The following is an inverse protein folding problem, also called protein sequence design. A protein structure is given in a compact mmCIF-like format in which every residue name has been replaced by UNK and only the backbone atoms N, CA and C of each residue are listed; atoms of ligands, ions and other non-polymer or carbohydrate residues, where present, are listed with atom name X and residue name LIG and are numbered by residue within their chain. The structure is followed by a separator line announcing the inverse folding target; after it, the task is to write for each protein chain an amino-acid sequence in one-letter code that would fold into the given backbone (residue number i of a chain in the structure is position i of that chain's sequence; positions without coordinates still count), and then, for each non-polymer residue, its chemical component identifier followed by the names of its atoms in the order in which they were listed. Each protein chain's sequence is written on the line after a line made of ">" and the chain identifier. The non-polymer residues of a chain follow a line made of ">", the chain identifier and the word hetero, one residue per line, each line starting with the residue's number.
data_IF_220718613897
#
_entry.id   IF_220718613897
#
_cell.length_a   1.000
_cell.length_b   1.000
_cell.length_c   1.000
_cell.angle_alpha   90.00
_cell.angle_beta   90.00
_cell.angle_gamma   90.00
#
_symmetry.space_group_name_H-M   'P 1'
#
loop_
_entity.id
_entity.type
_entity.pdbx_description
1 polymer ?
#
# COMPACT_ATOMS: atom_id res chain seq x y z
N UNK A 1 -3.64 -22.05 13.59
CA UNK A 1 -4.56 -22.37 13.87
C UNK A 1 -5.37 -23.60 13.32
N UNK A 2 -6.30 -24.75 13.48
CA UNK A 2 -6.82 -25.41 13.04
C UNK A 2 -8.14 -24.78 12.69
N UNK A 3 -9.05 -25.31 11.65
CA UNK A 3 -10.85 -24.95 11.67
C UNK A 3 -11.39 -25.68 13.15
N UNK A 4 -10.57 -26.71 13.85
CA UNK A 4 -10.35 -27.33 14.85
C UNK A 4 -10.76 -25.93 16.42
N UNK A 5 -9.74 -25.42 16.12
CA UNK A 5 -9.83 -24.57 16.78
C UNK A 5 -10.51 -23.23 17.49
N UNK A 6 -10.98 -23.06 16.60
CA UNK A 6 -11.79 -21.37 16.27
C UNK A 6 -13.44 -22.10 15.14
N UNK A 7 -14.59 -22.19 16.36
CA UNK A 7 -15.79 -23.08 16.54
C UNK A 7 -16.62 -21.54 15.17
N UNK A 8 -16.02 -20.57 14.83
CA UNK A 8 -16.57 -19.81 13.78
C UNK A 8 -16.21 -20.20 12.24
N UNK A 9 -14.89 -20.94 12.27
CA UNK A 9 -14.51 -21.32 10.69
C UNK A 9 -15.50 -22.39 10.43
N UNK A 10 -15.79 -23.70 11.56
CA UNK A 10 -16.43 -24.58 10.93
C UNK A 10 -18.04 -24.36 10.81
N UNK A 11 -18.44 -23.15 10.80
CA UNK A 11 -20.05 -22.82 10.85
C UNK A 11 -19.39 -22.10 8.95
N UNK A 12 -18.20 -21.56 8.37
CA UNK A 12 -18.23 -21.71 6.92
C UNK A 12 -18.47 -22.54 5.83
N UNK A 13 -19.08 -22.34 4.75
CA UNK A 13 -19.81 -23.20 4.05
C UNK A 13 -18.33 -23.37 3.22
N UNK A 14 -18.33 -24.83 2.93
CA UNK A 14 -16.90 -25.34 2.02
C UNK A 14 -15.59 -24.81 2.90
N UNK A 15 -15.37 -24.63 4.15
CA UNK A 15 -13.94 -24.25 4.40
C UNK A 15 -13.03 -24.97 4.61
N UNK A 16 -13.59 -26.42 4.11
CA UNK A 16 -12.46 -27.54 4.21
C UNK A 16 -11.88 -27.43 3.00
N UNK A 17 -12.32 -26.94 1.58
CA UNK A 17 -11.44 -26.53 0.56
C UNK A 17 -10.59 -25.65 0.45
N UNK A 18 -10.14 -24.65 2.00
CA UNK A 18 -9.19 -23.63 2.14
C UNK A 18 -8.17 -25.21 2.96
N UNK A 19 -8.39 -25.45 4.12
CA UNK A 19 -7.73 -26.26 4.75
C UNK A 19 -7.32 -27.88 3.55
N UNK A 20 -7.53 -28.03 2.70
CA UNK A 20 -7.23 -29.07 2.06
C UNK A 20 -6.20 -28.56 1.02
N UNK A 21 -5.99 -27.31 1.08
CA UNK A 21 -4.96 -26.50 0.04
C UNK A 21 -3.81 -26.05 1.11
N UNK A 22 -4.10 -25.84 2.14
CA UNK A 22 -3.12 -25.70 3.23
C UNK A 22 -2.35 -26.26 4.01
N UNK A 23 -3.45 -27.46 4.23
CA UNK A 23 -3.53 -28.37 5.52
C UNK A 23 -3.68 -27.57 6.57
N UNK A 24 -4.28 -26.29 6.89
CA UNK A 24 -4.90 -25.68 7.82
C UNK A 24 -5.49 -24.36 7.45
N UNK A 25 -6.17 -24.00 8.64
CA UNK A 25 -7.28 -22.18 7.84
C UNK A 25 -6.10 -21.47 8.23
N UNK A 26 -5.85 -20.80 7.31
CA UNK A 26 -4.83 -19.09 7.02
C UNK A 26 -5.27 -17.99 8.21
N UNK A 27 -4.57 -17.73 8.88
CA UNK A 27 -4.58 -16.35 9.14
C UNK A 27 -5.07 -15.38 8.11
N UNK A 28 -4.33 -15.51 6.94
CA UNK A 28 -3.90 -14.44 5.73
C UNK A 28 -3.23 -13.34 5.88
N UNK A 29 -2.21 -13.10 7.12
CA UNK A 29 -0.88 -12.82 7.10
C UNK A 29 -0.58 -12.82 5.74
N UNK A 30 -0.36 -10.82 5.44
CA UNK A 30 0.49 -10.37 4.11
C UNK A 30 -0.49 -10.70 2.79
N UNK A 31 -1.71 -10.99 3.14
CA UNK A 31 -2.74 -11.88 2.01
C UNK A 31 -3.50 -10.47 1.31
N UNK A 32 -3.57 -10.24 -0.40
CA UNK A 32 -3.88 -8.94 -0.56
C UNK A 32 -5.62 -8.82 -0.27
N UNK A 33 -6.64 -8.25 -0.37
CA UNK A 33 -7.92 -8.04 -0.65
C UNK A 33 -8.25 -7.61 -2.35
N UNK A 34 -8.31 -8.60 -3.20
CA UNK A 34 -7.87 -7.68 -4.92
C UNK A 34 -9.28 -7.29 -5.20
N UNK A 35 -10.36 -7.67 -4.33
CA UNK A 35 -11.52 -7.41 -5.51
C UNK A 35 -12.70 -7.62 -4.37
N UNK A 36 -13.60 -6.40 -4.50
CA UNK A 36 -15.24 -6.36 -3.03
C UNK A 36 -16.44 -6.46 -4.22
N UNK A 37 -17.35 -7.25 -3.81
CA UNK A 37 -18.47 -7.62 -4.39
C UNK A 37 -19.47 -6.85 -3.89
N UNK A 38 -20.24 -5.99 -3.92
CA UNK A 38 -21.80 -5.53 -3.18
C UNK A 38 -22.92 -5.91 -4.70
N UNK A 39 -23.80 -7.28 -3.94
CA UNK A 39 -25.04 -7.60 -4.40
C UNK A 39 -26.30 -7.28 -3.54
N UNK A 40 -27.37 -7.29 -4.44
CA UNK A 40 -29.00 -7.21 -3.86
C UNK A 40 -29.32 -8.35 -4.23
N UNK A 41 -30.25 -9.24 -3.49
CA UNK A 41 -30.32 -9.84 -3.67
C UNK A 41 -32.38 -10.15 -3.96
N UNK A 42 -32.65 -10.95 -5.06
CA UNK A 42 -34.02 -10.40 -5.28
C UNK A 42 -35.22 -10.99 -3.96
N UNK A 43 -34.80 -11.96 -3.27
CA UNK A 43 -35.21 -12.64 -1.83
C UNK A 43 -34.59 -11.26 -0.84
N UNK A 44 -34.35 -9.90 -0.73
CA UNK A 44 -34.47 -8.82 0.14
C UNK A 44 -32.82 -9.31 0.63
N UNK A 45 -32.13 -10.23 0.44
CA UNK A 45 -30.96 -10.50 1.45
C UNK A 45 -29.59 -9.67 0.28
N UNK A 46 -28.77 -9.52 1.27
CA UNK A 46 -27.67 -8.75 0.62
C UNK A 46 -26.59 -9.74 0.91
N UNK A 47 -25.64 -9.45 0.09
CA UNK A 47 -24.27 -9.67 0.05
C UNK A 47 -23.27 -8.98 0.11
N UNK A 48 -21.77 -9.41 0.36
CA UNK A 48 -20.55 -8.92 0.12
C UNK A 48 -19.61 -10.38 0.02
N UNK A 49 -18.70 -9.98 -1.32
CA UNK A 49 -17.36 -10.90 -1.86
C UNK A 49 -16.84 -10.65 -1.75
N UNK A 50 -15.42 -11.11 -1.31
CA UNK A 50 -14.34 -10.58 -1.19
C UNK A 50 -13.42 -11.68 -1.86
N UNK A 51 -12.52 -11.13 -3.07
CA UNK A 51 -11.34 -12.30 -3.29
C UNK A 51 -10.31 -12.00 -2.92
N UNK A 52 -9.34 -12.86 -2.57
CA UNK A 52 -8.20 -12.74 -1.40
C UNK A 52 -7.05 -13.50 -1.65
N UNK A 53 -6.00 -12.88 -2.67
CA UNK A 53 -5.10 -13.21 -2.89
C UNK A 53 -3.84 -13.80 -1.96
N UNK A 54 -4.05 -14.90 -1.55
CA UNK A 54 -3.00 -15.59 -0.69
C UNK A 54 -1.99 -16.74 -1.15
N UNK A 55 -1.03 -17.10 0.18
CA UNK A 55 -0.10 -17.91 -0.34
C UNK A 55 0.57 -18.42 1.52
N UNK A 56 1.43 -19.29 1.05
CA UNK A 56 2.02 -19.77 2.63
C UNK A 56 3.48 -19.15 2.46
N UNK A 57 3.82 -18.18 3.66
CA UNK A 57 4.76 -18.22 4.20
C UNK A 57 5.99 -19.05 4.29
N UNK A 58 6.68 -19.63 3.75
CA UNK A 58 7.89 -20.61 4.44
C UNK A 58 9.35 -19.68 5.51
N UNK A 59 9.87 -20.88 6.45
CA UNK A 59 10.71 -20.27 7.39
C UNK A 59 12.56 -20.71 5.96
N UNK A 60 11.82 -20.81 4.72
CA UNK A 60 13.36 -21.32 4.07
C UNK A 60 13.11 -19.64 3.24
N UNK A 61 14.70 -19.01 2.80
CA UNK A 61 15.13 -18.31 1.94
C UNK A 61 15.16 -18.96 0.41
N UNK A 62 14.84 -18.04 0.10
CA UNK A 62 15.40 -18.29 -1.80
C UNK A 62 16.21 -17.71 -1.95
N UNK A 63 16.97 -17.45 -3.14
CA UNK A 63 18.54 -17.46 -3.60
C UNK A 63 18.91 -15.85 -3.57
N UNK A 64 17.64 -15.04 -3.32
CA UNK A 64 17.92 -13.47 -3.22
C UNK A 64 17.97 -13.19 -1.76
N UNK A 65 17.87 -14.11 -0.70
CA UNK A 65 17.64 -13.84 0.53
C UNK A 65 16.06 -13.71 1.38
N UNK A 66 15.10 -13.97 0.75
CA UNK A 66 13.79 -13.91 0.56
C UNK A 66 12.87 -15.28 1.31
N UNK A 67 11.96 -15.04 2.24
CA UNK A 67 11.41 -16.27 2.85
C UNK A 67 10.31 -16.55 1.25
N UNK A 68 10.65 -17.72 1.04
CA UNK A 68 9.74 -18.42 0.22
C UNK A 68 8.54 -18.73 0.57
N UNK A 69 7.61 -18.34 -0.75
CA UNK A 69 6.33 -17.97 -0.56
C UNK A 69 5.56 -19.34 -1.71
N UNK A 70 4.84 -19.92 -1.18
CA UNK A 70 4.16 -21.60 -1.83
C UNK A 70 2.80 -21.23 -1.52
N UNK A 71 2.17 -22.21 -1.95
CA UNK A 71 0.84 -22.79 -2.36
C UNK A 71 -0.04 -21.22 -2.76
N UNK A 72 0.35 -20.29 -3.62
CA UNK A 72 -0.38 -19.39 -4.07
C UNK A 72 -1.95 -19.84 -4.35
N UNK A 73 -2.78 -18.77 -4.16
CA UNK A 73 -3.91 -19.21 -4.45
C UNK A 73 -5.23 -17.77 -4.33
N UNK A 74 -5.90 -17.82 -5.32
CA UNK A 74 -7.03 -16.46 -5.08
C UNK A 74 -8.28 -17.35 -4.21
N UNK A 75 -8.54 -16.67 -2.76
CA UNK A 75 -9.77 -17.08 -2.29
C UNK A 75 -11.16 -16.20 -2.17
N UNK A 76 -12.15 -17.04 -2.60
CA UNK A 76 -13.46 -16.35 -2.96
C UNK A 76 -14.45 -16.45 -1.50
N UNK A 77 -14.53 -15.45 -0.87
CA UNK A 77 -15.33 -15.36 0.73
C UNK A 77 -16.95 -14.37 0.27
N UNK A 78 -18.03 -15.73 0.30
CA UNK A 78 -19.19 -14.40 0.19
C UNK A 78 -19.66 -14.56 2.02
N UNK A 79 -19.86 -13.34 1.91
CA UNK A 79 -20.74 -12.98 3.58
C UNK A 79 -22.52 -12.55 3.17
N UNK A 80 -23.05 -13.59 3.54
CA UNK A 80 -25.01 -13.30 2.69
C UNK A 80 -25.65 -13.28 4.24
N UNK A 81 -26.71 -12.48 4.29
CA UNK A 81 -27.62 -11.91 5.35
C UNK A 81 -26.62 -11.18 6.09
N UNK A 82 -26.41 -9.84 5.47
CA UNK A 82 -25.86 -8.83 6.18
C UNK A 82 -26.23 -8.02 6.85
N UNK A 83 -25.90 -7.56 8.48
CA UNK A 83 -26.53 -6.68 9.71
C UNK A 83 -25.39 -5.96 9.83
N UNK A 84 -24.53 -6.02 9.61
CA UNK A 84 -23.25 -4.85 10.27
C UNK A 84 -22.12 -5.18 8.61
N UNK A 85 -22.34 -3.76 7.91
CA UNK A 85 -21.10 -4.01 7.29
C UNK A 85 -20.47 -2.66 7.48
N UNK A 86 -19.24 -2.31 7.62
CA UNK A 86 -17.92 -1.43 7.86
C UNK A 86 -17.44 -1.78 6.64
N UNK A 87 -17.29 -0.62 5.71
CA UNK A 87 -16.04 -0.78 4.68
C UNK A 87 -15.80 0.86 4.21
N UNK A 88 -14.16 1.02 4.64
CA UNK A 88 -13.69 1.71 4.67
C UNK A 88 -12.21 1.97 3.82
N UNK A 89 -11.33 2.93 2.94
CA UNK A 89 -10.46 2.90 2.88
C UNK A 89 -9.50 2.03 1.40
N UNK A 90 -10.30 1.63 0.73
CA UNK A 90 -10.07 0.55 -0.77
C UNK A 90 -8.90 1.44 -1.53
N UNK A 91 -8.04 0.77 -1.72
CA UNK A 91 -6.97 1.48 -2.55
C UNK A 91 -6.09 0.44 -3.38
N UNK A 92 -5.19 0.94 -4.06
CA UNK A 92 -4.55 0.28 -4.90
C UNK A 92 -3.64 -0.79 -4.56
N UNK A 93 -3.87 -0.88 -3.36
CA UNK A 93 -2.77 -1.90 -2.27
C UNK A 93 -3.45 -2.04 -1.15
N UNK A 94 -4.31 -3.54 -1.38
CA UNK A 94 -5.22 -3.80 0.56
C UNK A 94 -4.32 -4.66 1.06
N UNK A 95 -3.49 -4.64 1.49
CA UNK A 95 -2.76 -5.77 1.93
C UNK A 95 -2.86 -5.95 3.70
N UNK A 96 -3.33 -6.70 3.83
CA UNK A 96 -3.79 -7.61 5.73
C UNK A 96 -2.52 -8.40 6.21
N UNK A 97 -2.73 -7.92 7.48
CA UNK A 97 -2.01 -8.51 8.65
C UNK A 97 -2.83 -9.92 9.45
N UNK A 98 -4.67 -9.69 9.41
CA UNK A 98 -5.32 -10.42 9.74
C UNK A 98 -6.57 -10.87 9.27
N UNK A 99 -7.29 -12.11 9.30
CA UNK A 99 -9.03 -11.46 8.72
C UNK A 99 -9.34 -12.87 9.79
N UNK A 100 -9.89 -12.32 11.05
CA UNK A 100 -10.43 -13.07 11.86
C UNK A 100 -11.84 -13.44 11.89
N UNK A 101 -12.05 -14.66 12.46
CA UNK A 101 -13.28 -14.70 12.16
C UNK A 101 -14.31 -15.32 14.11
N UNK A 102 -15.42 -15.05 13.95
CA UNK A 102 -15.84 -14.94 15.99
C UNK A 102 -17.05 -15.06 15.29
N UNK A 103 -17.63 -16.10 16.20
CA UNK A 103 -18.84 -16.25 16.31
C UNK A 103 -19.26 -15.17 17.16
N UNK A 104 -20.65 -14.53 16.86
CA UNK A 104 -21.86 -13.37 17.21
C UNK A 104 -23.01 -14.34 17.46
N UNK A 105 -23.92 -14.65 17.91
CA UNK A 105 -25.16 -15.51 18.39
C UNK A 105 -25.44 -16.45 16.91
N UNK A 106 -26.52 -15.71 16.35
CA UNK A 106 -26.39 -16.89 15.30
C UNK A 106 -25.73 -16.24 14.08
N UNK A 107 -25.07 -15.12 14.45
CA UNK A 107 -24.00 -14.72 12.82
C UNK A 107 -23.01 -15.04 12.93
N UNK A 108 -22.33 -15.01 11.89
CA UNK A 108 -20.77 -15.00 11.73
C UNK A 108 -19.95 -13.18 11.90
N UNK A 109 -18.79 -12.71 12.66
CA UNK A 109 -18.25 -11.63 12.67
C UNK A 109 -16.87 -11.76 11.78
N UNK A 110 -16.72 -11.47 10.86
CA UNK A 110 -15.27 -11.33 10.27
C UNK A 110 -14.68 -10.03 10.69
N UNK A 111 -13.53 -9.72 10.69
CA UNK A 111 -12.88 -8.58 10.94
C UNK A 111 -11.71 -8.85 10.67
N UNK A 112 -11.32 -7.37 9.90
CA UNK A 112 -9.85 -7.50 9.30
C UNK A 112 -8.26 -6.40 9.36
N UNK A 113 -8.04 -7.01 9.87
CA UNK A 113 -6.60 -5.96 10.41
C UNK A 113 -6.04 -5.43 9.08
N UNK A 114 -5.70 -4.49 8.51
CA UNK A 114 -4.82 -4.03 7.17
C UNK A 114 -3.72 -3.60 7.28
N UNK A 115 -3.25 -3.81 6.79
CA UNK A 115 -1.42 -3.14 6.65
C UNK A 115 -1.78 -2.00 5.88
N UNK A 116 -2.29 -2.04 4.46
CA UNK A 116 -2.35 -0.82 3.51
C UNK A 116 -3.81 -1.10 3.34
N UNK A 117 -4.18 -0.18 2.89
CA UNK A 117 -6.25 -0.09 2.05
C UNK A 117 -6.41 -0.22 3.40
N UNK A 118 -8.03 -0.61 3.23
CA UNK A 118 -8.95 -1.07 3.76
C UNK A 118 -9.05 -1.14 5.43
N UNK A 119 -8.67 0.31 5.85
CA UNK A 119 -8.60 0.99 7.22
C UNK A 119 -9.66 0.71 7.86
N UNK A 120 -10.97 0.07 8.09
CA UNK A 120 -11.95 -0.50 8.77
C UNK A 120 -12.64 -1.34 7.65
N UNK A 121 -12.73 -2.86 8.09
CA UNK A 121 -13.46 -3.59 7.29
C UNK A 121 -14.03 -4.49 8.65
N UNK A 122 -15.41 -4.21 8.58
CA UNK A 122 -16.11 -5.25 9.65
C UNK A 122 -17.27 -5.98 8.68
N UNK A 123 -17.57 -7.04 8.40
CA UNK A 123 -18.63 -7.80 8.33
C UNK A 123 -19.38 -8.91 9.52
N UNK A 124 -20.70 -8.79 9.73
CA UNK A 124 -21.58 -9.53 10.58
C UNK A 124 -22.57 -9.68 9.38
N UNK A 125 -22.37 -11.46 9.56
CA UNK A 125 -23.60 -11.89 8.37
C UNK A 125 -23.99 -13.65 9.09
N UNK A 126 -25.28 -13.73 8.49
CA UNK A 126 -25.83 -14.98 8.78
C UNK A 126 -24.64 -16.19 8.37
N UNK A 127 -24.63 -16.37 7.06
CA UNK A 127 -24.17 -17.25 6.38
C UNK A 127 -22.17 -16.69 5.33
N UNK A 128 -21.83 -17.41 5.37
CA UNK A 128 -20.45 -17.03 5.17
C UNK A 128 -19.56 -18.21 4.04
N UNK A 129 -19.70 -18.32 2.97
CA UNK A 129 -19.49 -19.79 1.80
C UNK A 129 -17.44 -19.25 1.51
N UNK A 130 -17.04 -20.43 1.12
CA UNK A 130 -16.12 -20.53 0.38
C UNK A 130 -16.43 -20.70 -0.69
N UNK A 131 -16.55 -19.42 -1.93
CA UNK A 131 -17.50 -19.65 -3.35
C UNK A 131 -16.28 -20.53 -4.07
N UNK A 132 -15.08 -20.18 -3.85
CA UNK A 132 -13.69 -20.98 -4.70
C UNK A 132 -12.60 -20.85 -3.99
N UNK A 133 -11.47 -21.53 -4.51
CA UNK A 133 -10.06 -21.52 -4.49
C UNK A 133 -9.38 -22.19 -5.27
N UNK A 134 -8.97 -20.92 -5.99
CA UNK A 134 -8.32 -21.24 -7.64
C UNK A 134 -6.59 -20.83 -7.29
N UNK A 135 -5.71 -21.93 -7.22
CA UNK A 135 -4.51 -22.36 -7.35
C UNK A 135 -4.06 -20.65 -8.30
N UNK A 136 -2.72 -20.21 -7.85
CA UNK A 136 -2.27 -19.29 -8.65
C UNK A 136 -0.88 -19.20 -8.92
N UNK A 137 -0.03 -19.22 -10.15
CA UNK A 137 0.92 -18.80 -10.40
C UNK A 137 1.92 -17.33 -9.38
N UNK A 138 3.09 -17.61 -8.79
CA UNK A 138 3.66 -16.66 -7.68
C UNK A 138 3.81 -15.43 -8.81
N UNK A 139 3.84 -14.48 -8.94
CA UNK A 139 3.96 -13.00 -9.48
C UNK A 139 5.83 -13.03 -9.48
N UNK A 140 6.10 -12.80 -10.56
CA UNK A 140 7.80 -13.13 -10.45
C UNK A 140 8.17 -11.72 -9.83
N UNK A 141 9.16 -12.01 -8.67
CA UNK A 141 9.78 -10.86 -8.06
C UNK A 141 10.32 -10.54 -8.82
N UNK A 142 10.42 -8.80 -8.83
CA UNK A 142 11.89 -7.91 -9.71
C UNK A 142 13.00 -8.30 -9.06
N UNK A 143 14.22 -9.02 -9.28
CA UNK A 143 15.00 -8.78 -8.91
C UNK A 143 15.55 -7.50 -8.15
N UNK A 144 15.99 -8.01 -6.41
CA UNK A 144 16.88 -6.84 -6.03
C UNK A 144 18.00 -6.22 -6.69
N UNK A 145 18.15 -5.07 -7.05
CA UNK A 145 18.92 -4.15 -7.87
C UNK A 145 19.94 -4.14 -6.46
N UNK A 146 20.89 -4.64 -6.93
CA UNK A 146 22.32 -4.63 -6.12
C UNK A 146 22.57 -3.11 -6.40
N UNK A 147 22.32 -2.67 -5.17
CA UNK A 147 22.08 -0.77 -4.86
C UNK A 147 23.65 -0.29 -4.64
N UNK A 148 24.84 -1.67 -4.79
CA UNK A 148 26.69 -1.52 -4.59
C UNK A 148 26.99 -0.87 -6.02
N UNK A 149 26.19 -0.73 -7.04
CA UNK A 149 26.70 -0.36 -8.16
C UNK A 149 25.68 1.16 -8.08
N UNK A 150 25.80 2.55 -7.59
CA UNK A 150 25.19 3.44 -7.68
C UNK A 150 25.86 4.20 -9.47
N UNK A 151 24.99 3.51 -10.78
CA UNK A 151 25.63 4.29 -11.49
C UNK A 151 24.27 4.08 -12.52
N UNK A 152 23.20 5.09 -12.43
CA UNK A 152 22.12 5.42 -12.67
C UNK A 152 20.85 4.14 -11.89
N UNK A 153 20.61 4.85 -11.00
CA UNK A 153 19.17 4.25 -10.65
C UNK A 153 17.91 5.07 -11.59
N UNK A 154 17.41 3.76 -12.32
CA UNK A 154 16.04 4.61 -13.37
C UNK A 154 14.98 5.47 -12.57
N UNK A 155 13.79 5.49 -13.08
CA UNK A 155 13.02 6.41 -12.43
C UNK A 155 12.25 5.71 -11.32
N UNK A 156 11.89 4.33 -11.89
CA UNK A 156 11.45 2.97 -10.49
C UNK A 156 12.07 3.18 -9.57
N UNK A 157 13.36 2.92 -9.62
CA UNK A 157 14.29 2.65 -8.69
C UNK A 157 14.43 3.78 -7.93
N UNK A 158 14.69 4.78 -8.36
CA UNK A 158 14.42 6.68 -7.11
C UNK A 158 13.19 6.93 -6.39
N UNK A 159 12.13 5.73 -7.55
CA UNK A 159 10.80 6.11 -7.03
C UNK A 159 10.42 5.35 -5.78
N UNK A 160 10.79 3.83 -5.54
CA UNK A 160 11.08 3.12 -4.62
C UNK A 160 12.32 3.50 -3.49
N UNK A 161 13.40 3.55 -3.55
CA UNK A 161 14.14 4.32 -3.00
C UNK A 161 13.43 5.28 -1.62
N UNK A 162 12.68 6.09 -2.50
CA UNK A 162 12.54 7.35 -2.06
C UNK A 162 11.46 6.93 -0.58
N UNK A 163 10.39 6.16 -1.21
CA UNK A 163 9.51 5.97 -0.33
C UNK A 163 9.88 4.45 0.86
N UNK A 164 10.95 4.23 0.91
CA UNK A 164 11.41 3.61 2.22
C UNK A 164 12.97 4.10 2.37
N UNK A 165 13.39 4.96 2.31
CA UNK A 165 14.48 5.51 2.96
C UNK A 165 14.23 6.95 3.54
N UNK A 166 13.31 7.53 3.12
CA UNK A 166 12.58 8.94 3.73
C UNK A 166 11.48 8.87 5.22
N UNK A 167 11.51 7.72 5.23
CA UNK A 167 10.67 7.36 6.45
C UNK A 167 11.26 7.85 7.43
N UNK A 168 12.46 7.29 8.43
CA UNK A 168 12.89 8.18 9.25
C UNK A 168 13.87 9.86 9.43
N UNK A 169 13.30 10.79 8.61
CA UNK A 169 12.92 11.84 8.40
C UNK A 169 12.78 12.96 9.91
N UNK A 170 13.85 13.73 9.80
CA UNK A 170 13.32 14.57 10.84
C UNK A 170 12.65 15.85 9.83
N UNK A 171 11.23 16.02 9.80
CA UNK A 171 10.87 16.98 8.68
C UNK A 171 10.16 18.20 9.56
N UNK A 172 10.80 19.60 9.09
CA UNK A 172 9.90 20.85 9.19
C UNK A 172 8.92 20.88 9.26
N UNK A 173 7.97 21.63 10.00
CA UNK A 173 6.56 22.54 9.37
C UNK A 173 6.26 22.44 8.26
N UNK A 174 5.02 22.26 7.93
CA UNK A 174 4.54 22.79 6.62
C UNK A 174 4.91 24.43 6.33
N UNK A 175 5.36 24.96 5.33
CA UNK A 175 5.19 26.22 4.55
C UNK A 175 4.06 26.79 3.65
N UNK A 176 3.58 27.55 3.53
CA UNK A 176 3.17 27.91 3.17
C UNK A 176 4.21 28.62 1.51
N UNK A 177 3.48 27.90 0.41
CA UNK A 177 4.57 28.39 -1.15
C UNK A 177 4.26 29.10 -2.00
N UNK A 178 2.66 28.54 -1.95
CA UNK A 178 1.93 29.41 -3.19
C UNK A 178 1.46 28.01 -4.43
N UNK A 179 0.73 28.15 -4.91
CA UNK A 179 0.51 27.52 -6.34
C UNK A 179 0.21 28.33 -7.30
N UNK A 180 0.79 28.15 -8.69
CA UNK A 180 0.42 28.67 -9.90
C UNK A 180 -0.56 28.79 -10.43
N UNK A 181 -1.68 29.29 -9.54
CA UNK A 181 -2.80 29.43 -10.35
C UNK A 181 -3.93 30.58 -10.92
N UNK A 182 -4.55 31.07 -11.56
CA UNK A 182 -4.96 32.07 -11.86
C UNK A 182 -6.13 32.70 -10.47
N UNK A 183 -6.18 32.39 -9.91
CA UNK A 183 -6.85 32.73 -8.44
C UNK A 183 -5.78 32.89 -7.05
N UNK A 184 -5.07 31.83 -7.25
CA UNK A 184 -4.12 31.98 -5.90
C UNK A 184 -3.16 33.16 -5.86
N UNK A 185 -2.48 32.92 -4.40
CA UNK A 185 -1.46 33.51 -4.59
C UNK A 185 0.23 33.18 -5.38
N UNK A 186 0.50 33.77 -5.86
CA UNK A 186 1.98 34.00 -6.79
C UNK A 186 2.93 32.95 -6.28
N UNK A 187 3.13 31.57 -6.65
CA UNK A 187 4.29 30.86 -6.27
C UNK A 187 5.37 31.04 -6.11
N UNK A 188 5.73 31.27 -4.68
CA UNK A 188 6.82 31.73 -3.72
C UNK A 188 8.12 31.59 -4.41
N UNK A 189 8.53 31.70 -5.93
CA UNK A 189 9.88 30.81 -5.96
C UNK A 189 11.38 31.29 -5.51
N UNK A 190 11.39 32.41 -5.41
CA UNK A 190 12.42 32.94 -4.80
C UNK A 190 12.84 32.59 -3.00
N UNK A 191 11.86 32.32 -2.07
CA UNK A 191 11.61 31.61 -1.04
C UNK A 191 11.77 30.20 -1.36
N UNK A 192 11.29 29.59 -2.25
CA UNK A 192 11.69 27.97 -2.42
C UNK A 192 12.84 28.07 -2.34
N UNK A 193 13.59 28.72 -3.81
CA UNK A 193 14.94 28.69 -3.93
C UNK A 193 16.37 29.00 -3.59
N UNK A 194 15.79 29.68 -2.41
CA UNK A 194 15.98 30.15 -0.82
C UNK A 194 16.59 28.65 -0.18
N UNK A 195 15.46 28.27 0.34
CA UNK A 195 15.28 27.36 1.67
C UNK A 195 16.21 26.10 0.63
N UNK A 196 16.03 25.92 -0.64
CA UNK A 196 16.83 24.74 -1.52
C UNK A 196 18.19 25.09 -1.10
N UNK A 197 18.55 25.80 -1.82
CA UNK A 197 20.31 26.50 -1.85
C UNK A 197 20.84 26.29 -0.46
N UNK A 198 19.87 26.84 1.02
CA UNK A 198 20.60 26.68 2.12
C UNK A 198 20.60 24.48 2.65
N UNK A 199 19.22 23.99 2.04
CA UNK A 199 19.49 22.68 2.31
C UNK A 199 20.49 21.88 1.62
N UNK A 200 20.01 22.07 -0.06
CA UNK A 200 21.48 21.35 -0.83
C UNK A 200 23.01 21.82 -1.02
N UNK A 201 23.92 21.09 -0.92
CA UNK A 201 24.88 21.48 -1.08
C UNK A 201 25.63 20.73 -2.55
N UNK A 202 24.64 20.06 -3.52
CA UNK A 202 24.96 19.36 -4.13
C UNK A 202 23.74 19.92 -5.80
N UNK A 203 24.75 20.14 -6.66
CA UNK A 203 23.88 20.10 -8.00
C UNK A 203 22.82 19.30 -8.69
N UNK A 204 23.12 18.34 -8.39
CA UNK A 204 22.40 17.61 -9.12
C UNK A 204 21.43 16.63 -7.37
N UNK A 205 20.49 16.59 -8.49
CA UNK A 205 19.27 15.85 -7.09
C UNK A 205 18.20 15.06 -8.06
N UNK A 206 17.30 14.20 -7.43
CA UNK A 206 16.57 13.48 -7.67
C UNK A 206 15.05 13.89 -7.62
N UNK A 207 14.76 14.53 -8.80
CA UNK A 207 13.34 14.66 -8.62
C UNK A 207 12.34 14.17 -8.92
N UNK A 208 11.52 13.61 -7.70
CA UNK A 208 10.61 12.33 -7.81
C UNK A 208 9.41 12.88 -7.73
N UNK A 209 8.60 11.94 -9.08
CA UNK A 209 7.59 12.55 -9.45
C UNK A 209 6.67 11.35 -9.56
N UNK A 210 6.85 10.04 -9.55
CA UNK A 210 5.80 8.87 -9.60
C UNK A 210 7.21 7.66 -10.33
N UNK A 211 6.88 6.62 -10.27
CA UNK A 211 7.49 5.18 -10.75
C UNK A 211 8.11 5.37 -12.07
N UNK A 212 7.35 6.09 -12.89
CA UNK A 212 8.10 6.17 -14.24
C UNK A 212 8.54 7.26 -14.41
N UNK A 213 8.08 8.20 -14.08
CA UNK A 213 8.77 9.92 -14.29
C UNK A 213 10.23 10.46 -13.57
N UNK A 214 9.76 9.77 -12.30
CA UNK A 214 11.53 10.23 -11.48
C UNK A 214 12.49 10.45 -12.27
N UNK A 215 13.83 10.61 -12.04
CA UNK A 215 14.83 11.14 -12.91
C UNK A 215 16.30 11.89 -11.52
N UNK A 216 17.14 11.98 -11.98
CA UNK A 216 18.08 12.51 -11.63
C UNK A 216 18.25 14.17 -12.32
N UNK A 217 18.10 15.10 -12.30
CA UNK A 217 17.98 16.46 -12.55
C UNK A 217 19.29 17.79 -11.99
N UNK A 218 19.13 18.67 -12.15
CA UNK A 218 20.03 19.73 -11.47
C UNK A 218 19.31 20.57 -10.89
N UNK A 219 18.90 20.68 -9.77
CA UNK A 219 18.72 21.49 -8.55
C UNK A 219 18.23 22.81 -8.91
N UNK A 220 18.28 23.26 -10.34
CA UNK A 220 17.74 24.53 -10.85
C UNK A 220 16.69 24.17 -11.69
N UNK A 221 16.86 22.86 -12.81
CA UNK A 221 16.18 22.21 -13.29
C UNK A 221 14.67 21.77 -12.14
N UNK A 222 15.11 21.35 -11.12
CA UNK A 222 14.10 20.71 -10.37
C UNK A 222 12.88 21.74 -10.21
N UNK A 223 13.66 22.93 -9.34
CA UNK A 223 13.08 23.69 -9.23
C UNK A 223 12.34 24.94 -9.79
N UNK A 224 12.34 24.75 -10.93
CA UNK A 224 12.24 25.47 -12.10
C UNK A 224 10.56 24.63 -12.50
N UNK A 225 10.43 23.43 -12.36
CA UNK A 225 9.51 22.52 -13.01
C UNK A 225 8.36 22.17 -11.60
N UNK A 226 8.95 22.70 -10.38
CA UNK A 226 7.92 22.44 -9.17
C UNK A 226 6.55 23.21 -9.48
N UNK A 227 6.65 24.50 -9.45
CA UNK A 227 5.26 24.90 -9.69
C UNK A 227 4.39 24.62 -11.05
N UNK A 228 5.09 23.66 -11.94
CA UNK A 228 4.22 23.34 -12.75
C UNK A 228 3.26 21.82 -12.43
N UNK A 229 4.62 21.35 -12.11
CA UNK A 229 4.17 19.45 -11.37
C UNK A 229 3.29 19.83 -10.46
N UNK A 230 3.42 21.04 -9.38
CA UNK A 230 2.23 20.86 -8.25
C UNK A 230 0.67 21.33 -8.62
N UNK A 231 0.37 21.48 -9.70
CA UNK A 231 -0.69 21.51 -10.72
C UNK A 231 -1.50 20.01 -10.34
N UNK A 232 -0.76 18.94 -10.33
CA UNK A 232 -1.43 17.78 -10.95
C UNK A 232 -0.67 16.74 -10.11
N UNK A 233 0.34 16.53 -9.37
CA UNK A 233 1.08 15.82 -8.40
C UNK A 233 1.78 16.45 -7.20
N UNK A 234 2.08 15.50 -6.07
CA UNK A 234 3.32 16.12 -5.28
C UNK A 234 4.51 16.13 -6.00
N UNK A 235 5.41 16.77 -5.44
CA UNK A 235 6.68 16.75 -5.90
C UNK A 235 7.68 16.52 -4.80
N UNK A 236 9.14 15.79 -4.64
CA UNK A 236 9.68 15.45 -3.90
C UNK A 236 11.32 15.69 -4.92
N UNK A 237 12.13 16.00 -3.82
CA UNK A 237 13.26 16.62 -4.16
C UNK A 237 14.47 15.51 -3.58
N UNK A 238 15.09 15.26 -3.71
CA UNK A 238 15.90 14.62 -2.58
C UNK A 238 17.71 14.30 -3.38
N UNK A 239 18.79 14.87 -2.16
CA UNK A 239 20.35 14.32 -2.95
C UNK A 239 20.27 12.96 -2.91
N UNK A 240 21.32 12.60 -3.48
CA UNK A 240 21.60 11.18 -4.17
C UNK A 240 21.29 10.03 -3.16
N UNK A 241 21.83 10.41 -2.10
CA UNK A 241 21.98 9.42 -0.50
C UNK A 241 20.64 9.26 0.21
N UNK A 242 19.90 10.57 -0.16
CA UNK A 242 18.71 10.18 0.30
C UNK A 242 18.87 10.70 1.82
N UNK A 243 19.41 11.86 2.20
CA UNK A 243 19.88 12.17 3.44
C UNK A 243 19.45 13.41 3.51
N UNK A 244 19.14 14.24 2.23
CA UNK A 244 18.14 15.71 2.89
C UNK A 244 17.02 15.65 1.40
N UNK A 245 15.77 15.69 2.15
CA UNK A 245 14.60 16.40 1.04
C UNK A 245 13.69 17.33 1.13
N UNK A 246 13.28 17.88 0.52
CA UNK A 246 12.40 18.60 0.27
C UNK A 246 11.03 17.84 -0.73
N UNK A 247 9.85 18.41 0.57
CA UNK A 247 8.19 18.08 0.12
C UNK A 247 7.47 18.80 -0.59
N UNK A 248 6.76 18.92 -1.46
CA UNK A 248 5.89 19.97 -2.01
C UNK A 248 4.75 19.20 -1.99
N UNK A 249 3.36 19.62 -1.66
CA UNK A 249 2.39 18.69 -1.26
C UNK A 249 0.86 19.96 -2.83
N UNK A 250 -0.04 19.16 -3.43
CA UNK A 250 -0.60 19.98 -4.10
C UNK A 250 -1.30 21.44 -3.70
N UNK A 251 -1.69 21.43 -1.89
CA UNK A 251 -2.59 23.06 -1.70
C UNK A 251 -1.30 23.35 -1.96
N UNK A 252 -0.26 23.62 -2.29
CA UNK A 252 0.66 24.83 -2.08
C UNK A 252 1.50 25.15 -0.50
N UNK A 253 1.91 23.84 -0.69
CA UNK A 253 2.76 23.71 1.31
C UNK A 253 4.13 23.23 0.67
N UNK A 254 5.27 23.45 0.98
CA UNK A 254 6.64 22.45 1.07
C UNK A 254 6.58 21.85 2.46
N UNK A 255 7.70 21.02 2.98
CA UNK A 255 8.60 20.85 3.83
C UNK A 255 9.63 20.40 3.60
N UNK A 256 10.95 20.54 4.27
CA UNK A 256 11.94 20.23 4.15
C UNK A 256 12.17 19.55 5.32
N UNK A 257 13.54 18.31 5.22
CA UNK A 257 13.75 17.01 5.78
C UNK A 257 15.51 16.98 5.62
N UNK A 258 16.26 16.46 7.02
CA UNK A 258 17.25 15.32 6.81
C UNK A 258 17.05 14.60 7.54
N UNK A 259 17.77 13.38 7.48
CA UNK A 259 17.78 11.86 8.07
C UNK A 259 18.39 12.37 9.25
N UNK A 260 17.68 11.48 10.40
CA UNK A 260 18.05 11.74 11.84
C UNK A 260 19.32 10.52 12.00
N UNK A 261 20.11 11.37 12.45
CA UNK A 261 21.65 10.39 12.97
C UNK A 261 21.22 10.02 13.46
#
# INVERSE_FOLDING_TARGET
>A
MTAHENPAISRIIDYEVVEQHFGYWPDFHDAEITKVTFESHPTGRYSVTLVIAAFEMTNKLDKQGYYKLIKHCNVELQFIGIQELKFNGFDHQNVIFDLAFKESDSYIKCTLDSSNGLESFVVVAEEVFVLSLVPTEPIPREPLIDTSSVDMLDAKNIFIASEHLLRNFDWSDWIYVGLNHEQASEYKADMVAEYANSLFDETEVYLVIGRHDSHLTTLSEALGQVSTLLKSMEVLICNKEFSKAMRFRMVGVMSYGQKRN
#
